data_IF_499256037314
#
_entry.id   IF_499256037314
#
_cell.length_a   1.000
_cell.length_b   1.000
_cell.length_c   1.000
_cell.angle_alpha   90.00
_cell.angle_beta   90.00
_cell.angle_gamma   90.00
#
_symmetry.space_group_name_H-M   'P 1'
#
loop_
_entity.id
_entity.type
_entity.pdbx_description
1 polymer ?
#
# COMPACT_ATOMS: atom_id res chain seq x y z
N UNK A 1 -27.67 37.27 -22.94
CA UNK A 1 -28.14 37.20 -22.04
C UNK A 1 -28.44 35.79 -21.77
N UNK A 2 -27.71 34.80 -20.35
CA UNK A 2 -26.62 34.95 -19.47
C UNK A 2 -26.68 33.72 -19.20
N UNK A 3 -25.74 33.12 -19.43
CA UNK A 3 -24.95 32.13 -18.36
C UNK A 3 -24.62 32.49 -16.80
N UNK A 4 -24.88 31.64 -15.97
CA UNK A 4 -23.66 30.82 -15.57
C UNK A 4 -23.92 29.47 -14.72
N UNK A 5 -23.55 28.56 -15.09
CA UNK A 5 -22.60 27.65 -14.22
C UNK A 5 -22.82 27.09 -13.86
N UNK A 6 -22.85 25.54 -13.95
CA UNK A 6 -22.92 24.28 -12.98
C UNK A 6 -21.81 24.82 -12.06
N UNK A 7 -22.34 25.13 -10.17
CA UNK A 7 -22.02 25.20 -9.69
C UNK A 7 -21.04 23.78 -8.92
N UNK A 8 -19.85 23.76 -9.66
CA UNK A 8 -18.47 22.88 -9.27
C UNK A 8 -18.67 22.69 -7.72
N UNK A 9 -19.25 21.74 -6.44
CA UNK A 9 -19.14 22.22 -5.39
C UNK A 9 -17.82 21.88 -4.83
N UNK A 10 -17.01 23.23 -4.55
CA UNK A 10 -16.18 24.04 -4.23
C UNK A 10 -16.47 23.19 -2.51
N UNK A 11 -16.21 21.91 -2.21
CA UNK A 11 -16.51 21.38 -0.89
C UNK A 11 -15.12 21.85 -0.13
N UNK A 12 -15.64 23.01 0.86
CA UNK A 12 -14.19 23.37 1.52
C UNK A 12 -13.53 22.45 1.94
N UNK A 13 -12.55 22.03 1.15
CA UNK A 13 -11.10 21.46 1.66
C UNK A 13 -10.30 22.22 3.36
N UNK A 14 -10.44 20.99 3.87
CA UNK A 14 -10.12 21.45 5.30
C UNK A 14 -8.94 21.55 5.15
N UNK A 15 -8.06 22.55 5.69
CA UNK A 15 -6.71 23.05 5.97
C UNK A 15 -6.14 21.57 6.51
N UNK A 16 -5.24 21.36 6.22
CA UNK A 16 -4.07 19.72 6.99
C UNK A 16 -4.03 20.84 8.30
N UNK A 17 -4.11 19.56 9.31
CA UNK A 17 -3.64 20.57 10.84
C UNK A 17 -2.72 20.48 10.62
N UNK A 18 -2.34 21.87 11.28
CA UNK A 18 -0.60 22.12 11.49
C UNK A 18 -0.46 22.17 13.14
N UNK A 19 0.01 21.13 13.83
CA UNK A 19 0.82 20.00 13.06
C UNK A 19 -0.19 19.12 12.85
N UNK A 20 0.48 17.95 11.92
CA UNK A 20 0.07 16.58 11.83
C UNK A 20 -0.61 16.19 12.86
N UNK A 21 -2.19 15.38 12.87
CA UNK A 21 -2.41 14.42 13.98
C UNK A 21 -2.35 12.95 13.56
N UNK A 22 -1.13 12.38 14.18
CA UNK A 22 -0.92 11.02 13.66
C UNK A 22 -1.87 10.17 14.33
N UNK A 23 -2.39 8.81 13.32
CA UNK A 23 -2.82 7.94 13.95
C UNK A 23 -1.94 7.70 15.20
N UNK A 24 -3.53 7.49 16.25
CA UNK A 24 -3.31 7.21 18.01
C UNK A 24 -2.80 5.47 17.78
N UNK A 25 -3.11 4.82 16.90
CA UNK A 25 -3.26 3.06 17.12
C UNK A 25 -2.60 2.89 15.46
N UNK A 26 -1.77 2.02 15.60
CA UNK A 26 -0.99 1.20 14.55
C UNK A 26 -1.19 0.11 14.80
N UNK A 27 -1.29 -1.08 13.66
CA UNK A 27 -0.98 -2.72 13.34
C UNK A 27 -0.08 -3.07 14.49
N UNK A 28 -0.43 -3.87 15.51
CA UNK A 28 0.65 -4.46 16.44
C UNK A 28 2.27 -4.49 15.42
N UNK A 29 2.19 -5.64 14.51
CA UNK A 29 3.43 -5.29 14.17
C UNK A 29 4.34 -3.86 13.52
N UNK A 30 3.71 -2.85 13.38
CA UNK A 30 3.94 -1.45 12.88
C UNK A 30 4.19 -0.84 14.58
N UNK A 31 3.44 -0.94 15.43
CA UNK A 31 4.14 -0.88 16.85
C UNK A 31 5.27 -1.58 17.64
N UNK A 32 5.33 -2.66 17.11
CA UNK A 32 6.31 -3.18 17.41
C UNK A 32 7.67 -3.26 16.85
N UNK A 33 7.91 -2.52 15.73
CA UNK A 33 8.64 -2.02 14.54
C UNK A 33 8.81 -0.51 15.15
N UNK A 34 8.09 0.37 15.29
CA UNK A 34 8.40 1.52 16.45
C UNK A 34 9.03 1.69 17.28
N UNK A 35 8.77 0.59 18.30
CA UNK A 35 9.60 0.44 19.72
C UNK A 35 10.72 -0.14 19.43
N UNK A 36 10.83 -0.72 18.27
CA UNK A 36 12.91 -1.60 18.26
C UNK A 36 13.67 -0.44 17.37
N UNK A 37 12.60 0.32 16.68
CA UNK A 37 13.50 1.44 15.90
C UNK A 37 14.17 0.77 14.24
N UNK A 38 13.63 -0.14 14.62
CA UNK A 38 13.88 -1.20 13.10
C UNK A 38 12.95 -1.05 12.29
N UNK A 39 12.06 -0.40 11.03
CA UNK A 39 11.30 -0.49 10.10
C UNK A 39 11.47 -1.78 9.45
N UNK A 40 10.75 -2.78 9.13
CA UNK A 40 10.48 -3.61 8.33
C UNK A 40 9.81 -3.10 7.20
N UNK A 41 10.32 -3.37 5.94
CA UNK A 41 9.12 -2.66 4.51
C UNK A 41 8.00 -2.73 4.34
N UNK A 42 7.41 -3.73 5.16
CA UNK A 42 6.23 -4.04 5.07
C UNK A 42 5.40 -3.10 6.58
N UNK A 43 6.08 -3.10 7.21
CA UNK A 43 5.68 -2.27 8.51
C UNK A 43 5.67 -0.73 7.85
N UNK A 44 6.34 -0.47 7.12
CA UNK A 44 6.89 0.69 6.32
C UNK A 44 5.80 1.42 5.86
N UNK A 45 5.18 0.48 4.57
CA UNK A 45 4.29 0.32 3.75
C UNK A 45 2.84 0.66 5.02
N UNK A 46 2.48 -0.47 5.97
CA UNK A 46 1.42 0.05 6.52
C UNK A 46 1.35 1.08 7.76
N UNK A 47 2.28 1.46 7.97
CA UNK A 47 2.33 3.04 8.80
C UNK A 47 2.23 3.86 7.94
N UNK A 48 2.79 3.92 6.17
CA UNK A 48 2.51 5.15 5.13
C UNK A 48 1.26 5.24 5.05
N UNK A 49 0.34 3.83 4.79
CA UNK A 49 -0.96 3.81 4.21
C UNK A 49 -1.92 4.41 5.35
N UNK A 50 -1.69 4.21 6.69
CA UNK A 50 -2.74 4.43 7.63
C UNK A 50 -2.39 5.79 8.04
N UNK A 51 -0.91 7.17 7.79
CA UNK A 51 -1.12 7.95 7.84
C UNK A 51 -1.64 8.75 6.49
N UNK A 52 -1.38 8.30 5.54
CA UNK A 52 -2.19 8.74 4.26
C UNK A 52 -3.14 8.81 4.12
N UNK A 53 -4.33 7.56 4.90
CA UNK A 53 -5.53 7.88 4.73
C UNK A 53 -5.78 8.52 5.81
N UNK A 54 -5.21 8.73 6.87
CA UNK A 54 -5.63 9.69 7.93
C UNK A 54 -5.69 10.95 7.63
N UNK A 55 -4.91 11.85 6.58
CA UNK A 55 -4.68 12.40 5.47
C UNK A 55 -5.81 12.72 4.64
N UNK A 56 -6.09 11.65 4.12
CA UNK A 56 -6.96 11.50 3.11
C UNK A 56 -8.35 12.19 3.41
N UNK A 57 -8.65 11.54 5.30
CA UNK A 57 -9.92 11.80 5.26
C UNK A 57 -9.62 13.41 5.56
N UNK A 58 -8.65 14.54 5.61
CA UNK A 58 -9.13 16.13 5.94
C UNK A 58 -8.69 16.29 4.12
N UNK A 59 -8.00 15.71 3.51
CA UNK A 59 -8.01 16.35 2.16
C UNK A 59 -7.70 15.31 1.17
N UNK A 60 -8.52 15.48 0.15
CA UNK A 60 -8.41 14.32 -1.03
C UNK A 60 -7.39 14.53 -2.17
N UNK A 61 -7.54 15.95 -1.95
CA UNK A 61 -5.94 16.59 -3.20
C UNK A 61 -4.93 17.43 -2.08
N UNK A 62 -4.27 17.07 -1.63
CA UNK A 62 -2.93 17.57 -1.32
C UNK A 62 -1.89 17.94 -2.81
N UNK A 63 -1.71 19.31 -2.04
CA UNK A 63 -0.42 19.71 -2.57
C UNK A 63 0.85 18.93 -2.50
N UNK A 64 1.82 19.01 -3.66
CA UNK A 64 3.54 18.82 -3.18
C UNK A 64 3.83 18.96 -2.19
N UNK A 65 3.68 20.55 -1.99
CA UNK A 65 4.40 20.76 -0.28
C UNK A 65 3.49 20.15 0.75
N UNK A 66 2.44 19.85 0.67
CA UNK A 66 2.20 19.39 2.10
C UNK A 66 2.08 17.82 1.77
N UNK A 67 2.37 17.32 0.98
CA UNK A 67 3.18 15.94 0.84
C UNK A 67 4.52 16.03 1.39
N UNK A 68 5.78 17.10 1.13
CA UNK A 68 6.51 17.30 1.68
C UNK A 68 6.66 17.76 3.03
N UNK A 69 5.81 18.54 3.41
CA UNK A 69 5.57 18.68 4.94
C UNK A 69 5.12 17.71 5.98
N UNK A 70 4.27 16.60 5.32
CA UNK A 70 4.22 15.39 6.16
C UNK A 70 5.29 14.47 6.30
N UNK A 71 5.91 14.20 4.66
CA UNK A 71 6.85 13.26 4.90
C UNK A 71 7.93 13.86 6.21
N UNK A 72 8.45 15.43 6.32
CA UNK A 72 8.89 16.12 6.92
C UNK A 72 8.72 15.36 8.91
N UNK A 73 7.40 15.61 8.63
CA UNK A 73 6.83 15.73 10.02
C UNK A 73 6.99 13.92 10.30
N UNK A 74 6.81 13.16 9.65
CA UNK A 74 7.27 12.04 9.33
C UNK A 74 8.52 11.07 9.96
N UNK A 75 9.71 12.51 9.03
CA UNK A 75 10.92 12.25 8.99
C UNK A 75 11.58 12.39 10.87
N UNK A 76 10.61 13.42 11.31
CA UNK A 76 10.72 14.31 12.78
C UNK A 76 10.54 13.24 13.77
N UNK A 77 9.21 12.86 13.84
CA UNK A 77 8.89 11.62 14.57
C UNK A 77 9.74 10.46 14.14
N UNK A 78 9.96 9.57 13.29
CA UNK A 78 10.95 8.28 13.24
C UNK A 78 12.15 8.64 12.87
N UNK A 79 12.96 9.28 13.22
CA UNK A 79 14.32 9.73 12.34
C UNK A 79 14.72 8.33 11.74
N UNK A 80 14.95 7.17 12.24
CA UNK A 80 15.52 5.87 11.37
C UNK A 80 14.39 5.70 10.18
N UNK A 81 13.82 6.77 9.75
CA UNK A 81 12.79 5.95 8.10
C UNK A 81 13.71 7.24 7.04
N UNK A 82 14.56 8.27 7.60
CA UNK A 82 14.99 9.18 6.67
C UNK A 82 15.95 8.02 5.81
N UNK A 83 15.77 8.50 4.57
CA UNK A 83 16.57 7.92 3.80
C UNK A 83 18.19 8.01 3.63
N UNK A 84 18.81 7.44 3.61
CA UNK A 84 20.32 7.66 3.72
C UNK A 84 20.67 8.22 1.94
N UNK A 85 20.40 7.68 1.31
CA UNK A 85 20.52 7.82 -0.26
C UNK A 85 19.28 8.91 -1.32
N UNK A 86 20.08 9.86 -1.62
CA UNK A 86 19.36 10.44 -2.29
C UNK A 86 18.18 11.76 -1.09
N UNK A 87 17.04 12.27 -1.75
CA UNK A 87 16.28 13.53 -0.57
C UNK A 87 15.76 12.60 -0.19
N UNK A 88 15.80 12.97 1.49
CA UNK A 88 15.84 12.50 2.84
C UNK A 88 14.31 12.14 2.67
N UNK A 89 13.53 12.92 2.22
CA UNK A 89 11.65 12.85 2.13
C UNK A 89 11.12 12.14 1.02
N UNK A 90 11.98 12.04 -0.26
CA UNK A 90 11.68 11.75 -1.32
C UNK A 90 10.56 10.16 -1.90
N UNK A 91 11.61 9.14 -1.36
CA UNK A 91 10.69 8.22 -0.98
C UNK A 91 9.40 8.04 -0.18
N UNK A 92 9.60 8.93 0.43
CA UNK A 92 8.33 9.04 1.74
C UNK A 92 6.95 9.95 0.58
N UNK A 93 7.26 10.88 0.47
CA UNK A 93 6.56 11.50 -0.72
C UNK A 93 5.68 10.94 -1.96
N UNK A 94 6.73 10.40 -2.29
CA UNK A 94 6.13 8.93 -3.51
C UNK A 94 5.42 7.97 -3.18
N UNK A 95 5.11 7.64 -1.80
CA UNK A 95 4.68 6.29 -1.10
C UNK A 95 3.30 6.92 -0.81
N UNK A 96 3.46 8.25 -0.42
CA UNK A 96 2.28 8.90 0.30
C UNK A 96 1.53 9.27 -1.21
N UNK A 97 2.01 9.58 -1.96
CA UNK A 97 1.17 9.72 -3.00
C UNK A 97 0.50 8.83 -4.30
N UNK A 98 1.81 7.51 -4.13
CA UNK A 98 0.94 6.17 -4.68
C UNK A 98 -0.47 6.01 -3.65
N UNK A 99 -0.53 5.99 -2.81
CA UNK A 99 -1.50 5.58 -1.71
C UNK A 99 -2.47 6.79 -1.93
N UNK A 100 -2.71 8.06 -2.06
CA UNK A 100 -3.60 8.51 -2.48
C UNK A 100 -3.80 8.37 -3.89
N UNK A 101 -3.39 7.79 -4.89
CA UNK A 101 -3.78 7.52 -6.24
C UNK A 101 -5.20 6.20 -6.18
N UNK A 102 -4.23 5.12 -5.17
CA UNK A 102 -4.81 4.10 -4.75
C UNK A 102 -6.63 4.24 -3.56
N UNK A 103 -6.45 4.88 -3.07
CA UNK A 103 -7.90 5.46 -2.42
C UNK A 103 -8.98 6.24 -3.34
N UNK A 104 -8.12 7.07 -3.89
CA UNK A 104 -9.24 7.79 -4.87
C UNK A 104 -9.42 6.63 -5.86
N UNK A 105 -9.12 5.78 -6.42
CA UNK A 105 -9.67 4.74 -7.54
C UNK A 105 -10.72 3.32 -6.85
N UNK A 106 -10.41 3.51 -5.65
CA UNK A 106 -11.02 2.35 -4.89
C UNK A 106 -12.54 3.43 -4.31
N UNK A 107 -12.33 4.37 -4.42
CA UNK A 107 -13.93 5.43 -4.20
C UNK A 107 -14.73 5.30 -5.07
N UNK A 108 -13.99 5.08 -6.25
CA UNK A 108 -15.20 4.90 -7.21
C UNK A 108 -15.79 3.78 -7.77
N UNK A 109 -15.24 2.91 -7.12
CA UNK A 109 -15.62 1.50 -7.43
C UNK A 109 -16.94 0.68 -6.33
N UNK A 110 -16.50 1.26 -5.53
CA UNK A 110 -17.38 1.25 -4.29
C UNK A 110 -19.01 1.47 -4.63
N UNK A 111 -19.14 1.41 -5.95
CA UNK A 111 -21.19 1.20 -5.67
C UNK A 111 -21.09 -0.28 -4.81
N UNK A 112 -22.41 -0.80 -4.23
CA UNK A 112 -22.75 -2.17 -3.25
C UNK A 112 -22.93 -3.17 -3.79
N UNK A 113 -22.39 -3.84 -4.33
CA UNK A 113 -22.25 -4.93 -5.34
C UNK A 113 -21.83 -5.46 -3.90
N UNK A 114 -23.20 -6.37 -2.66
CA UNK A 114 -22.40 -8.12 -2.17
C UNK A 114 -21.79 -8.49 -3.31
N UNK A 115 -20.53 -9.23 -3.37
CA UNK A 115 -20.34 -10.22 -3.29
C UNK A 115 -19.12 -10.46 -2.42
N UNK A 116 -18.90 -11.02 -1.56
CA UNK A 116 -17.49 -12.10 -0.91
C UNK A 116 -17.11 -12.45 -2.14
N UNK A 117 -15.33 -12.29 -1.80
CA UNK A 117 -14.78 -13.31 -3.07
C UNK A 117 -13.22 -13.06 -2.24
N UNK A 118 -12.51 -12.99 -1.26
CA UNK A 118 -11.81 -14.72 -1.64
C UNK A 118 -11.03 -14.21 -2.82
N UNK A 119 -9.31 -14.14 -2.27
CA UNK A 119 -7.96 -13.59 -3.40
C UNK A 119 -7.93 -14.53 -4.34
N UNK A 120 -6.91 -13.62 -5.28
CA UNK A 120 -6.05 -14.46 -5.94
C UNK A 120 -5.10 -13.20 -6.67
N UNK A 121 -3.44 -13.35 -6.01
CA UNK A 121 -2.73 -12.97 -6.12
C UNK A 121 -2.15 -13.56 -8.04
N UNK A 122 -2.08 -12.37 -8.79
CA UNK A 122 -1.95 -12.54 -10.23
C UNK A 122 -0.53 -12.45 -10.38
N UNK A 123 0.55 -13.52 -10.33
CA UNK A 123 1.51 -13.45 -10.63
C UNK A 123 1.71 -13.90 -12.23
N UNK A 124 2.01 -13.01 -13.02
CA UNK A 124 2.28 -13.21 -14.58
C UNK A 124 3.36 -14.26 -14.98
N UNK A 125 3.42 -15.37 -14.58
CA UNK A 125 3.98 -16.43 -15.04
C UNK A 125 3.87 -16.25 -16.87
N UNK A 126 5.36 -16.60 -17.16
CA UNK A 126 5.22 -16.97 -18.34
C UNK A 126 5.26 -18.39 -18.58
N UNK A 127 4.36 -18.94 -20.09
CA UNK A 127 4.85 -20.77 -19.91
C UNK A 127 6.19 -20.76 -20.74
N UNK A 128 6.77 -21.61 -19.99
CA UNK A 128 8.12 -22.22 -20.80
C UNK A 128 7.50 -23.67 -20.45
N UNK A 129 7.67 -23.95 -22.36
CA UNK A 129 7.08 -25.80 -22.09
C UNK A 129 8.38 -26.06 -21.63
N UNK A 130 8.01 -27.15 -20.64
CA UNK A 130 9.10 -28.02 -20.42
C UNK A 130 9.11 -29.59 -21.10
N UNK A 131 10.02 -30.25 -21.51
CA UNK A 131 9.30 -31.45 -22.38
C UNK A 131 9.07 -32.48 -21.56
N UNK A 132 8.46 -33.40 -21.95
CA UNK A 132 7.87 -34.51 -21.10
C UNK A 132 8.49 -35.32 -20.66
N UNK A 133 8.60 -36.00 -19.26
CA UNK A 133 9.98 -37.14 -18.93
C UNK A 133 9.35 -38.75 -19.62
N UNK A 134 11.09 -38.71 -19.63
CA UNK A 134 11.30 -40.55 -20.83
C UNK A 134 10.81 -41.41 -19.63
N UNK A 135 9.67 -41.68 -19.23
CA UNK A 135 8.97 -43.28 -18.51
C UNK A 135 9.86 -44.16 -19.50
N UNK A 136 11.22 -44.92 -18.30
CA UNK A 136 11.77 -46.26 -18.84
C UNK A 136 10.37 -47.35 -19.19
N UNK A 137 10.30 -47.90 -20.30
CA UNK A 137 9.52 -49.40 -19.94
C UNK A 137 9.75 -49.97 -19.35
N UNK A 138 8.45 -50.94 -18.42
CA UNK A 138 8.96 -51.52 -17.34
C UNK A 138 10.12 -52.89 -17.52
N UNK A 139 10.70 -53.50 -16.70
CA UNK A 139 10.51 -54.97 -17.00
C UNK A 139 9.78 -55.69 -15.65
N UNK A 140 9.02 -56.80 -15.80
CA UNK A 140 8.58 -57.65 -14.64
C UNK A 140 9.18 -57.84 -13.77
N UNK A 141 9.04 -59.21 -13.03
CA UNK A 141 9.15 -59.95 -12.04
C UNK A 141 9.79 -59.66 -11.04
N UNK A 142 8.72 -60.29 -9.80
CA UNK A 142 8.98 -61.30 -8.92
C UNK A 142 8.99 -61.05 -7.21
N UNK A 143 8.18 -61.81 -6.61
CA UNK A 143 8.33 -62.77 -5.00
C UNK A 143 8.24 -62.03 -3.81
N UNK A 144 7.38 -62.02 -3.34
CA UNK A 144 6.54 -61.72 -2.01
C UNK A 144 6.75 -63.11 -1.46
N UNK A 145 7.51 -63.86 -0.74
CA UNK A 145 7.45 -65.10 -0.45
C UNK A 145 6.46 -64.40 1.54
N UNK A 146 5.11 -65.04 1.15
CA UNK A 146 4.55 -65.54 2.67
C UNK A 146 4.69 -66.81 3.12
N UNK A 147 5.33 -67.55 4.62
CA UNK A 147 4.75 -68.46 5.23
C UNK A 147 3.96 -69.13 5.05
#
# INVERSE_FOLDING_TARGET
>A
MDIPVAVLRKEKEKPLPHPFIFPVNYRPEVEMCLKSGKMTKEARKQLLTSVASCMFSYKRYPTKEEFIQLAMEIIRKYPFMKSLTGTPSGAIVQTLINCFKEFRRHETVQKPSSSQSSGSTSSNIKPTVLPPPTIPAGEDETSFERQ
#
